data_IF_059645393945
#
_entry.id   IF_059645393945
#
_cell.length_a   1.000
_cell.length_b   1.000
_cell.length_c   1.000
_cell.angle_alpha   90.00
_cell.angle_beta   90.00
_cell.angle_gamma   90.00
#
_symmetry.space_group_name_H-M   'P 1'
#
loop_
_entity.id
_entity.type
_entity.pdbx_description
1 polymer ?
#
# COMPACT_ATOMS: atom_id res chain seq x y z
N UNK A 1 60.08 17.75 21.10
CA UNK A 1 59.27 18.12 20.06
C UNK A 1 57.69 19.15 21.36
N UNK A 2 57.64 20.03 20.34
CA UNK A 2 57.60 21.74 20.56
C UNK A 2 55.85 21.17 21.12
N UNK A 3 55.65 21.85 22.12
CA UNK A 3 53.85 22.28 22.35
C UNK A 3 52.95 22.95 21.10
N UNK A 4 53.16 23.23 19.99
CA UNK A 4 52.90 24.07 19.06
C UNK A 4 51.94 22.98 18.21
N UNK A 5 51.73 21.79 18.41
CA UNK A 5 51.50 20.83 17.73
C UNK A 5 50.00 20.52 17.86
N UNK A 6 49.99 20.49 19.46
CA UNK A 6 48.35 20.44 20.17
C UNK A 6 47.29 21.70 20.40
N UNK A 7 47.78 22.51 20.05
CA UNK A 7 46.65 23.79 19.89
C UNK A 7 45.85 24.09 18.92
N UNK A 8 45.97 23.33 17.45
CA UNK A 8 45.16 23.55 16.64
C UNK A 8 44.37 22.01 16.29
N UNK A 9 43.93 21.55 17.26
CA UNK A 9 42.99 20.08 16.80
C UNK A 9 42.10 20.67 18.07
N UNK A 10 42.10 21.37 18.77
CA UNK A 10 40.68 21.83 19.74
C UNK A 10 40.07 22.98 19.25
N UNK A 11 40.27 23.49 17.91
CA UNK A 11 39.35 24.53 17.04
C UNK A 11 38.57 24.06 16.03
N UNK A 12 39.12 22.66 16.08
CA UNK A 12 38.06 22.00 14.99
C UNK A 12 36.84 21.16 15.32
N UNK A 13 36.75 21.35 16.54
CA UNK A 13 35.44 20.46 17.20
C UNK A 13 34.12 21.00 17.40
N UNK A 14 34.97 23.03 17.61
CA UNK A 14 33.55 24.02 18.06
C UNK A 14 32.65 24.38 16.46
N UNK A 15 33.48 23.78 15.15
CA UNK A 15 32.54 24.51 14.03
C UNK A 15 31.76 23.39 13.67
N UNK A 16 31.52 22.13 13.72
CA UNK A 16 30.97 21.00 13.54
C UNK A 16 29.78 20.79 14.34
N UNK A 17 29.78 21.40 15.59
CA UNK A 17 28.58 21.22 16.52
C UNK A 17 27.54 22.20 16.52
N UNK A 18 27.71 23.24 15.41
CA UNK A 18 26.41 24.60 15.30
C UNK A 18 26.10 24.32 14.00
N UNK A 19 25.96 23.42 13.22
CA UNK A 19 24.79 23.64 11.81
C UNK A 19 24.20 22.35 11.69
N UNK A 20 23.69 21.25 12.72
CA UNK A 20 22.28 20.60 12.73
C UNK A 20 21.31 21.24 13.57
N UNK A 21 21.43 21.95 14.03
CA UNK A 21 19.66 22.49 14.35
C UNK A 21 19.19 22.32 12.75
N UNK A 22 18.83 21.22 12.05
CA UNK A 22 17.80 20.77 11.09
C UNK A 22 16.48 21.04 12.07
N UNK A 23 15.94 21.94 11.68
CA UNK A 23 14.65 22.74 11.77
C UNK A 23 14.04 21.19 11.73
N UNK A 24 13.43 20.50 12.79
CA UNK A 24 12.20 19.66 12.78
C UNK A 24 11.30 20.88 11.98
N UNK A 25 11.35 20.89 10.50
CA UNK A 25 10.23 21.39 10.49
C UNK A 25 8.66 20.84 10.87
N UNK A 26 8.16 21.04 11.79
CA UNK A 26 6.94 20.46 11.98
C UNK A 26 6.20 19.98 10.98
N UNK A 27 6.20 18.83 10.29
CA UNK A 27 5.69 18.19 9.41
C UNK A 27 4.58 17.95 9.78
N UNK A 28 3.21 19.15 8.74
CA UNK A 28 1.98 18.86 9.05
C UNK A 28 1.87 17.24 9.08
N UNK A 29 1.58 16.61 10.59
CA UNK A 29 1.01 15.79 10.37
C UNK A 29 -0.39 15.87 10.19
N UNK A 30 -0.15 13.98 9.43
CA UNK A 30 -2.21 13.98 8.97
C UNK A 30 -2.61 12.48 9.76
N UNK A 31 -3.79 12.54 9.92
CA UNK A 31 -4.21 11.99 11.03
C UNK A 31 -5.62 10.93 10.42
N UNK A 32 -5.92 9.83 11.08
CA UNK A 32 -7.21 9.51 10.19
C UNK A 32 -8.64 9.52 11.75
N UNK A 33 -9.38 10.07 11.65
CA UNK A 33 -10.52 10.43 12.27
C UNK A 33 -11.88 9.28 11.81
N UNK A 34 -12.32 8.56 12.25
CA UNK A 34 -12.22 7.75 13.46
C UNK A 34 -10.79 7.04 13.85
N UNK A 35 -9.80 6.64 12.63
CA UNK A 35 -8.69 5.78 12.69
C UNK A 35 -9.14 4.08 13.07
N UNK A 36 -8.22 3.38 13.44
CA UNK A 36 -8.73 1.53 13.82
C UNK A 36 -8.96 1.08 12.48
N UNK A 37 -9.65 -0.10 13.46
CA UNK A 37 -10.71 -0.77 12.27
C UNK A 37 -11.00 -0.12 11.11
N UNK A 38 -11.57 -0.45 9.97
CA UNK A 38 -11.82 -0.55 8.80
C UNK A 38 -12.30 -1.99 8.04
N UNK A 39 -13.19 -1.95 7.52
CA UNK A 39 -13.76 -2.79 6.13
C UNK A 39 -13.78 -1.81 4.84
N UNK A 40 -12.88 -2.15 4.10
CA UNK A 40 -13.44 -1.52 2.71
C UNK A 40 -14.08 -2.88 1.74
N UNK A 41 -15.10 -2.31 1.50
CA UNK A 41 -16.55 -3.31 0.65
C UNK A 41 -16.46 -2.49 -1.14
N UNK A 42 -16.57 -3.45 -1.92
CA UNK A 42 -16.68 -3.07 -3.40
C UNK A 42 -16.80 -4.39 -4.37
N UNK A 43 -16.25 -3.60 -5.53
CA UNK A 43 -16.17 -4.50 -6.35
C UNK A 43 -14.43 -4.03 -7.11
N UNK A 44 -14.04 -5.22 -7.40
CA UNK A 44 -12.91 -4.68 -8.30
C UNK A 44 -12.82 -5.43 -9.62
N UNK A 45 -11.59 -4.80 -10.37
CA UNK A 45 -11.66 -5.56 -11.79
C UNK A 45 -10.13 -5.94 -11.79
N UNK A 46 -9.98 -7.10 -12.28
CA UNK A 46 -8.54 -7.65 -12.93
C UNK A 46 -8.49 -7.65 -14.29
N UNK A 47 -6.91 -7.78 -14.76
CA UNK A 47 -6.38 -8.22 -16.45
C UNK A 47 -5.47 -8.88 -16.11
N UNK A 48 -5.18 -9.76 -16.32
CA UNK A 48 -4.07 -10.84 -16.76
C UNK A 48 -3.84 -11.26 -18.24
N UNK A 49 -2.79 -10.57 -19.33
CA UNK A 49 -3.15 -11.08 -20.78
C UNK A 49 -4.17 -11.26 -21.16
N UNK A 50 -5.18 -11.82 -21.82
CA UNK A 50 -6.28 -12.21 -22.37
C UNK A 50 -7.30 -12.17 -21.34
N UNK A 51 -6.78 -12.36 -20.04
CA UNK A 51 -7.67 -12.78 -18.75
C UNK A 51 -8.09 -11.40 -17.91
N UNK A 52 -9.41 -10.96 -18.19
CA UNK A 52 -10.11 -10.04 -17.60
C UNK A 52 -11.11 -10.38 -17.40
N UNK A 53 -11.69 -9.61 -16.10
CA UNK A 53 -12.72 -9.49 -15.43
C UNK A 53 -13.03 -8.79 -14.79
N UNK A 54 -14.36 -8.94 -13.41
CA UNK A 54 -14.54 -8.14 -12.13
C UNK A 54 -15.01 -9.17 -11.55
N UNK A 55 -14.77 -9.02 -10.08
CA UNK A 55 -15.01 -9.47 -9.00
C UNK A 55 -15.83 -8.55 -8.45
N UNK A 56 -17.44 -8.65 -7.78
CA UNK A 56 -18.54 -7.88 -7.08
C UNK A 56 -18.55 -7.92 -5.78
N UNK A 57 -18.00 -9.34 -5.32
CA UNK A 57 -17.98 -9.39 -3.91
C UNK A 57 -16.23 -9.05 -2.94
N UNK A 58 -15.71 -8.09 -2.70
CA UNK A 58 -14.62 -7.48 -2.31
C UNK A 58 -15.21 -7.49 -1.04
N UNK A 59 -14.54 -7.63 0.24
CA UNK A 59 -14.58 -7.09 1.55
C UNK A 59 -12.93 -7.49 2.05
N UNK A 60 -12.26 -6.53 2.18
CA UNK A 60 -11.01 -6.46 2.92
C UNK A 60 -11.25 -5.30 3.99
N UNK A 61 -10.11 -6.73 5.46
CA UNK A 61 -10.63 -5.61 6.83
C UNK A 61 -9.18 -5.80 7.22
N UNK A 62 -9.14 -3.93 7.39
CA UNK A 62 -7.65 -3.83 7.48
C UNK A 62 -7.80 -2.52 9.03
N UNK A 63 -6.85 -2.42 9.82
CA UNK A 63 -6.23 -1.58 10.55
C UNK A 63 -5.65 0.00 9.98
N UNK A 64 -6.37 1.28 10.31
CA UNK A 64 -5.55 2.58 10.19
C UNK A 64 -5.05 2.82 11.41
N UNK A 65 -4.12 3.91 11.55
CA UNK A 65 -3.62 4.10 12.84
C UNK A 65 -4.39 5.16 13.50
N UNK A 66 -4.46 5.22 14.61
CA UNK A 66 -5.54 5.83 15.66
C UNK A 66 -4.59 7.15 15.83
N UNK A 67 -3.29 7.16 15.30
CA UNK A 67 -2.46 8.67 15.97
C UNK A 67 -1.90 9.47 14.45
N UNK A 68 -1.07 10.31 15.01
CA UNK A 68 -0.25 10.97 13.62
C UNK A 68 0.75 10.39 12.55
N UNK A 69 0.03 10.50 11.24
CA UNK A 69 1.16 9.26 10.46
C UNK A 69 2.13 10.56 10.29
N UNK A 70 3.13 9.23 10.28
CA UNK A 70 4.17 9.87 9.97
C UNK A 70 4.61 10.01 8.47
N UNK A 71 4.87 11.11 7.93
CA UNK A 71 4.86 11.46 6.39
C UNK A 71 6.39 10.82 5.80
N UNK A 72 6.71 10.06 6.02
CA UNK A 72 8.07 9.57 5.91
C UNK A 72 8.07 8.07 5.17
N UNK A 73 8.41 7.91 3.48
CA UNK A 73 8.14 7.03 2.81
C UNK A 73 8.64 5.84 3.34
N UNK A 74 7.48 5.01 2.97
CA UNK A 74 8.31 3.65 3.51
C UNK A 74 7.83 2.89 5.18
N UNK A 75 7.10 4.56 5.63
CA UNK A 75 6.46 4.06 7.08
C UNK A 75 5.69 3.38 7.15
N UNK A 76 5.36 2.05 8.09
CA UNK A 76 4.20 1.38 8.17
C UNK A 76 2.91 2.19 8.74
N UNK A 77 1.94 2.16 7.99
CA UNK A 77 0.37 2.65 8.28
C UNK A 77 -0.08 1.95 9.00
N UNK A 78 -0.59 0.68 8.52
CA UNK A 78 -1.55 -0.56 9.23
C UNK A 78 -1.26 -1.52 8.56
N UNK A 79 -2.26 -2.54 8.84
CA UNK A 79 -2.45 -3.79 7.75
C UNK A 79 -3.65 -3.91 7.21
N UNK A 80 -3.93 -5.13 6.20
CA UNK A 80 -5.07 -5.97 5.50
C UNK A 80 -4.70 -7.39 6.38
N UNK A 81 -6.07 -7.26 6.99
CA UNK A 81 -5.52 -8.93 7.90
C UNK A 81 -6.01 -9.73 7.61
N UNK A 82 -7.60 -9.29 6.86
CA UNK A 82 -8.53 -10.22 6.79
C UNK A 82 -9.31 -9.92 5.19
N UNK A 83 -10.00 -10.81 4.32
CA UNK A 83 -10.66 -10.07 3.58
C UNK A 83 -10.91 -11.43 2.37
N UNK A 84 -12.30 -10.78 1.55
CA UNK A 84 -13.25 -12.34 0.58
C UNK A 84 -13.36 -11.56 -0.74
N UNK A 85 -12.92 -12.27 -1.48
CA UNK A 85 -13.22 -12.25 -2.83
C UNK A 85 -13.93 -12.87 -3.43
N UNK A 86 -15.56 -12.75 -4.07
CA UNK A 86 -16.19 -13.26 -4.13
C UNK A 86 -16.64 -12.69 -5.78
N UNK A 87 -17.45 -13.48 -6.92
CA UNK A 87 -18.43 -13.12 -7.50
C UNK A 87 -17.02 -12.71 -8.96
N UNK A 88 -16.19 -13.20 -8.95
CA UNK A 88 -15.15 -13.09 -10.33
C UNK A 88 -15.64 -13.60 -11.16
N UNK A 89 -15.49 -12.60 -12.23
CA UNK A 89 -16.00 -13.48 -13.69
C UNK A 89 -15.39 -13.01 -14.71
N UNK A 90 -14.30 -13.86 -15.40
CA UNK A 90 -14.08 -13.51 -17.15
C UNK A 90 -14.64 -13.65 -18.17
N UNK A 91 -15.09 -12.97 -18.78
CA UNK A 91 -15.86 -13.37 -20.27
C UNK A 91 -17.30 -14.51 -19.93
N UNK A 92 -18.03 -14.72 -19.06
CA UNK A 92 -18.97 -15.68 -18.55
C UNK A 92 -17.86 -16.74 -17.71
N UNK A 93 -16.73 -16.68 -17.93
CA UNK A 93 -15.88 -17.63 -16.88
C UNK A 93 -15.72 -17.25 -15.55
N UNK A 94 -15.78 -18.35 -14.88
CA UNK A 94 -16.22 -17.51 -13.31
C UNK A 94 -14.35 -18.17 -13.24
N UNK A 95 -13.78 -17.21 -12.47
CA UNK A 95 -12.25 -17.47 -11.71
C UNK A 95 -12.15 -17.26 -10.07
N UNK A 96 -11.69 -18.22 -9.95
CA UNK A 96 -10.95 -18.25 -8.03
C UNK A 96 -10.39 -16.84 -8.23
N UNK A 97 -10.43 -15.90 -6.89
CA UNK A 97 -9.18 -15.14 -6.80
C UNK A 97 -9.16 -15.13 -5.13
N UNK A 98 -7.88 -15.72 -4.90
CA UNK A 98 -7.52 -16.02 -3.83
C UNK A 98 -6.42 -14.58 -3.01
N UNK A 99 -6.62 -13.79 -2.12
CA UNK A 99 -5.62 -12.82 -1.43
C UNK A 99 -4.59 -13.33 -0.50
N UNK A 100 -3.50 -13.33 -0.34
CA UNK A 100 -2.58 -14.28 0.58
C UNK A 100 -2.25 -13.00 1.58
N UNK A 101 -2.69 -13.11 2.07
CA UNK A 101 -2.41 -12.23 3.88
C UNK A 101 -1.68 -12.40 4.76
N UNK A 102 -1.46 -11.51 5.75
CA UNK A 102 -1.89 -10.39 5.70
C UNK A 102 -0.81 -8.97 4.42
N UNK A 103 -1.02 -8.18 4.25
CA UNK A 103 -0.88 -7.03 3.65
C UNK A 103 -0.15 -5.96 4.29
N UNK A 104 1.05 -5.41 4.43
CA UNK A 104 1.30 -4.08 5.08
C UNK A 104 0.59 -2.90 4.37
N UNK A 105 -0.09 -2.03 4.76
CA UNK A 105 0.12 -0.57 4.16
C UNK A 105 1.64 0.19 4.65
N UNK A 106 1.94 0.71 3.65
CA UNK A 106 3.01 1.80 3.97
C UNK A 106 2.93 3.44 3.19
N UNK A 107 3.46 4.25 3.34
CA UNK A 107 3.16 5.66 3.10
C UNK A 107 4.53 5.46 2.46
N UNK A 108 3.82 6.28 1.20
CA UNK A 108 4.54 6.17 -0.08
C UNK A 108 4.62 8.12 -0.47
N UNK A 109 4.01 8.84 -0.61
CA UNK A 109 3.70 10.31 -0.76
C UNK A 109 2.81 10.91 -0.64
N UNK A 110 2.43 11.85 -0.17
CA UNK A 110 1.34 12.66 -0.22
C UNK A 110 1.09 13.36 -1.56
N UNK A 111 -0.75 13.15 -2.17
CA UNK A 111 -0.27 13.88 -3.43
C UNK A 111 -1.17 15.11 -3.30
N UNK A 112 -2.27 15.38 -2.40
CA UNK A 112 -2.28 17.10 -2.31
C UNK A 112 -3.09 16.71 -0.93
N UNK A 113 -3.31 18.11 -0.34
CA UNK A 113 -3.71 18.08 1.24
C UNK A 113 -5.05 17.04 1.59
N UNK A 114 -4.73 16.03 2.53
CA UNK A 114 -6.08 15.16 2.81
C UNK A 114 -5.65 13.55 1.63
N UNK A 115 -5.03 13.81 0.79
CA UNK A 115 -4.97 12.72 -0.24
C UNK A 115 -3.77 11.71 -0.15
N UNK A 116 -3.93 10.67 0.02
CA UNK A 116 -2.46 9.85 0.80
C UNK A 116 -2.44 9.05 0.02
N UNK A 117 -0.90 8.02 -0.33
CA UNK A 117 -1.00 7.18 -1.57
C UNK A 117 -0.15 6.59 -0.75
N UNK A 118 -0.34 4.88 -0.56
CA UNK A 118 0.10 3.86 -0.14
C UNK A 118 0.41 2.82 -0.94
N UNK A 119 1.31 1.97 -0.30
CA UNK A 119 1.47 0.66 -0.86
C UNK A 119 1.29 -0.48 -0.08
N UNK A 120 0.77 -1.70 -0.68
CA UNK A 120 0.40 -2.80 -0.31
C UNK A 120 1.37 -3.88 -0.31
N UNK A 121 1.84 -4.33 0.53
CA UNK A 121 3.79 -5.01 0.83
C UNK A 121 3.68 -6.12 1.39
N UNK A 122 3.88 -7.09 1.09
CA UNK A 122 3.96 -7.27 -0.45
C UNK A 122 2.66 -7.95 -0.64
N UNK A 123 1.59 -7.51 -1.46
CA UNK A 123 0.44 -7.86 -1.78
C UNK A 123 0.75 -9.14 -2.53
N UNK A 124 -0.01 -9.97 -2.40
CA UNK A 124 0.25 -11.54 -2.69
C UNK A 124 -1.13 -12.53 -3.60
N UNK A 125 -1.73 -12.75 -5.09
CA UNK A 125 -2.85 -12.88 -5.22
C UNK A 125 -2.52 -14.23 -6.05
N UNK A 126 -3.30 -14.93 -5.68
CA UNK A 126 -3.64 -16.22 -6.84
C UNK A 126 -4.74 -16.00 -7.22
N UNK A 127 -4.59 -15.94 -8.40
CA UNK A 127 -5.84 -16.63 -9.61
C UNK A 127 -6.28 -17.84 -10.19
N UNK A 128 -7.33 -18.12 -10.25
CA UNK A 128 -7.32 -19.03 -10.96
C UNK A 128 -8.82 -19.32 -11.49
N UNK A 129 -8.60 -20.33 -12.81
CA UNK A 129 -9.51 -20.34 -13.89
C UNK A 129 -9.40 -21.45 -14.79
N UNK A 130 -10.45 -22.59 -14.42
CA UNK A 130 -10.14 -23.89 -15.18
C UNK A 130 -9.02 -24.67 -14.46
N UNK A 131 -8.16 -25.01 -15.41
CA UNK A 131 -6.95 -25.48 -15.12
C UNK A 131 -5.69 -24.48 -14.89
N UNK A 132 -6.26 -23.14 -15.12
CA UNK A 132 -4.74 -21.86 -14.65
C UNK A 132 -4.97 -21.51 -13.21
N UNK A 133 -3.51 -21.56 -12.75
CA UNK A 133 -3.27 -21.03 -11.36
C UNK A 133 -1.82 -20.38 -11.08
N UNK A 134 -2.09 -19.23 -11.36
CA UNK A 134 -1.17 -17.96 -11.58
C UNK A 134 -0.88 -17.36 -9.80
N UNK A 135 0.03 -17.55 -9.25
CA UNK A 135 0.42 -16.68 -8.73
C UNK A 135 1.69 -14.92 -8.26
N UNK A 136 0.66 -14.55 -8.36
CA UNK A 136 1.18 -12.97 -8.43
C UNK A 136 2.17 -12.28 -7.13
N UNK A 137 3.23 -11.70 -7.48
CA UNK A 137 3.30 -10.95 -5.91
C UNK A 137 4.19 -9.71 -6.08
N UNK A 138 3.53 -8.65 -5.33
CA UNK A 138 4.25 -8.04 -5.81
C UNK A 138 3.79 -6.26 -4.91
N UNK A 139 3.44 -5.06 -5.23
CA UNK A 139 3.32 -3.68 -4.61
C UNK A 139 1.94 -3.82 -5.14
N UNK A 140 0.91 -2.79 -4.47
CA UNK A 140 -0.48 -2.66 -4.77
C UNK A 140 -0.49 -1.10 -4.64
N UNK A 141 -0.46 -0.35 -5.76
CA UNK A 141 -1.18 1.34 -5.34
C UNK A 141 -2.35 1.14 -4.32
N UNK A 142 -2.14 2.46 -3.69
CA UNK A 142 -3.53 2.49 -2.72
C UNK A 142 -3.62 4.03 -2.71
N UNK A 143 -5.16 4.35 -2.75
CA UNK A 143 -5.02 5.83 -2.71
C UNK A 143 -6.37 5.75 -1.67
N UNK A 144 -6.13 6.30 -0.69
CA UNK A 144 -7.26 7.24 0.09
C UNK A 144 -7.62 8.57 0.04
N UNK A 145 -8.26 8.77 -0.55
CA UNK A 145 -8.68 10.16 -0.55
C UNK A 145 -9.14 11.22 0.51
N UNK A 146 -9.22 12.36 0.91
CA UNK A 146 -9.48 13.40 2.17
C UNK A 146 -10.35 13.06 2.51
N UNK A 147 -11.73 12.40 1.83
CA UNK A 147 -12.63 12.44 2.19
C UNK A 147 -12.91 11.29 3.23
N UNK A 148 -11.85 9.97 2.61
CA UNK A 148 -11.78 8.60 3.48
C UNK A 148 -13.06 7.91 3.49
N UNK A 149 -13.98 8.55 1.94
CA UNK A 149 -15.27 7.02 1.93
C UNK A 149 -14.80 5.85 1.33
N UNK A 150 -13.31 6.10 0.25
CA UNK A 150 -13.28 4.75 -0.65
C UNK A 150 -11.69 4.64 -0.44
N UNK A 151 -11.74 3.41 -0.40
CA UNK A 151 -10.25 2.69 -0.67
C UNK A 151 -9.97 2.41 -2.10
N UNK A 152 -8.95 3.31 -3.04
CA UNK A 152 -8.91 2.83 -4.65
C UNK A 152 -8.26 2.05 -4.87
N UNK A 153 -7.51 1.41 -5.27
CA UNK A 153 -6.75 0.35 -6.10
C UNK A 153 -6.50 0.81 -7.11
N UNK A 154 -5.22 1.47 -7.36
CA UNK A 154 -4.56 2.06 -8.23
C UNK A 154 -3.96 0.44 -9.40
N UNK A 155 -4.29 0.61 -10.45
CA UNK A 155 -3.73 -0.17 -11.97
C UNK A 155 -2.51 0.04 -11.95
N UNK A 156 -1.88 -1.07 -11.49
CA UNK A 156 -0.18 -0.73 -11.08
C UNK A 156 0.06 -2.37 -11.74
N UNK A 157 1.20 -3.13 -12.40
CA UNK A 157 1.29 -3.94 -12.50
C UNK A 157 2.03 -4.86 -11.32
N UNK A 158 1.05 -5.85 -11.18
CA UNK A 158 2.10 -6.70 -9.73
C UNK A 158 2.77 -8.12 -10.93
N UNK A 159 3.69 -8.31 -10.75
CA UNK A 159 4.59 -9.14 -11.52
C UNK A 159 4.32 -10.90 -11.11
N UNK A 160 4.46 -11.62 -11.83
CA UNK A 160 3.90 -13.13 -11.60
C UNK A 160 5.38 -13.36 -10.91
N UNK A 161 4.82 -14.06 -9.80
CA UNK A 161 5.86 -14.79 -9.34
C UNK A 161 5.99 -16.01 -9.29
N UNK A 162 5.00 -16.87 -9.40
CA UNK A 162 4.78 -18.45 -9.27
C UNK A 162 3.70 -19.13 -11.11
N UNK A 163 4.28 -19.52 -11.61
CA UNK A 163 2.94 -20.38 -11.54
C UNK A 163 3.20 -21.85 -11.68
N UNK A 164 2.01 -22.42 -11.00
CA UNK A 164 1.22 -23.08 -10.63
C UNK A 164 0.68 -23.99 -11.54
N UNK A 165 0.73 -24.11 -12.61
CA UNK A 165 -0.05 -24.56 -13.95
C UNK A 165 0.70 -25.77 -14.02
N UNK A 166 -0.16 -26.80 -14.01
CA UNK A 166 0.32 -28.29 -15.08
C UNK A 166 0.67 -28.34 -16.79
N UNK A 167 -0.02 -27.30 -16.72
CA UNK A 167 -0.60 -26.52 -18.53
C UNK A 167 -1.04 -25.58 -18.94
N UNK A 168 -0.46 -24.60 -19.69
CA UNK A 168 -0.83 -23.12 -19.89
C UNK A 168 0.42 -22.40 -19.00
N UNK A 169 0.53 -20.69 -19.83
CA UNK A 169 1.14 -20.04 -19.19
C UNK A 169 0.60 -19.10 -18.60
N UNK A 170 0.43 -18.46 -17.52
CA UNK A 170 0.55 -17.75 -16.92
C UNK A 170 1.18 -16.30 -17.65
N UNK A 171 0.26 -15.08 -17.67
CA UNK A 171 0.54 -13.92 -18.24
C UNK A 171 1.79 -13.21 -17.02
N UNK A 172 2.75 -12.58 -17.70
CA UNK A 172 3.95 -12.32 -16.65
C UNK A 172 3.48 -11.06 -15.77
N UNK A 173 2.42 -10.55 -15.63
CA UNK A 173 1.69 -9.12 -15.00
C UNK A 173 0.03 -9.55 -14.96
N UNK A 174 0.12 -9.17 -13.41
CA UNK A 174 -1.46 -8.74 -13.00
C UNK A 174 -2.02 -7.22 -13.06
N UNK A 175 -2.96 -6.93 -13.97
CA UNK A 175 -3.60 -5.45 -12.85
C UNK A 175 -4.91 -5.41 -12.30
N UNK A 176 -4.28 -4.99 -10.79
CA UNK A 176 -5.75 -5.00 -10.22
C UNK A 176 -5.92 -3.32 -10.02
N UNK A 177 -7.15 -3.07 -10.29
CA UNK A 177 -8.05 -1.77 -9.56
C UNK A 177 -9.34 -1.60 -9.93
N UNK A 178 -10.00 -0.91 -8.59
CA UNK A 178 -11.16 -1.01 -8.50
C UNK A 178 -11.28 0.11 -7.18
N UNK A 179 -12.90 0.44 -6.86
CA UNK A 179 -13.06 1.08 -5.32
C UNK A 179 -14.05 0.26 -4.13
N UNK A 180 -12.94 1.01 -3.50
CA UNK A 180 -13.69 0.06 -2.29
C UNK A 180 -14.69 1.16 -1.21
N UNK A 181 -15.54 1.00 -0.70
CA UNK A 181 -16.31 1.67 0.34
C UNK A 181 -15.73 1.22 1.35
N UNK A 182 -15.37 2.45 2.38
CA UNK A 182 -14.36 2.41 4.02
C UNK A 182 -15.69 2.23 4.96
N UNK A 183 -15.89 1.41 5.94
CA UNK A 183 -16.74 1.54 6.72
C UNK A 183 -16.04 1.27 8.26
N UNK A 184 -16.19 1.90 9.04
CA UNK A 184 -16.76 3.50 9.20
C UNK A 184 -15.59 4.24 7.64
N UNK A 185 -16.35 5.16 7.90
CA UNK A 185 -15.76 6.48 6.75
C UNK A 185 -14.28 6.98 7.62
N UNK A 186 -13.45 7.11 7.35
CA UNK A 186 -11.93 7.86 7.58
C UNK A 186 -11.94 9.07 7.16
N UNK A 187 -11.99 10.00 8.05
CA UNK A 187 -11.98 11.39 7.50
C UNK A 187 -10.26 11.66 7.43
N UNK A 188 -8.91 12.15 6.86
CA UNK A 188 -8.07 12.66 6.89
C UNK A 188 -8.07 14.19 7.13
N UNK A 189 -7.44 14.24 8.16
CA UNK A 189 -7.20 15.62 9.02
C UNK A 189 -5.59 16.12 9.10
N UNK A 190 -5.45 17.42 8.64
CA UNK A 190 -4.17 18.01 9.54
C UNK A 190 -4.08 18.09 10.57
N UNK A 191 -3.17 18.12 11.37
CA UNK A 191 -3.07 18.57 12.84
C UNK A 191 -1.31 19.58 13.02
#
# INVERSE_FOLDING_TARGET
MSARARTFLAAALSVVGLFTLVSAASALTVQYTPGGPVTASGALSFSAGSLSGTCTGVSLNAALPTGPIPETAGAPLGNVTGGTVAGCNAAGVPVAVTLLLPWVLRFVFRLSPGNLLYDATPAAILIAAGALRCLYRGNLGVLIPAAGNALTLLPMPVPLWLDLNASGLCPANLILSGSLALSPVQRVSEI
#
